data_IF_588598831576
#
_entry.id   IF_588598831576
#
_cell.length_a   1.000
_cell.length_b   1.000
_cell.length_c   1.000
_cell.angle_alpha   90.00
_cell.angle_beta   90.00
_cell.angle_gamma   90.00
#
_symmetry.space_group_name_H-M   'P 1'
#
loop_
_entity.id
_entity.type
_entity.pdbx_description
1 polymer ?
2 non-polymer ?
3 non-polymer ?
4 non-polymer ?
5 water ?
#
# COMPACT_ATOMS: atom_id res chain seq x y z
N UNK A 1 12.11 6.33 15.63
CA UNK A 1 11.88 5.15 16.43
C UNK A 1 12.86 4.04 16.09
N UNK A 2 12.77 2.94 16.83
CA UNK A 2 13.64 1.79 16.61
C UNK A 2 13.22 0.99 15.39
N UNK A 3 14.18 0.38 14.71
CA UNK A 3 13.88 -0.64 13.72
C UNK A 3 13.05 -1.71 14.41
N UNK A 4 12.14 -2.33 13.65
CA UNK A 4 11.24 -3.33 14.18
C UNK A 4 11.07 -4.50 13.23
N UNK A 5 10.87 -5.67 13.81
CA UNK A 5 10.47 -6.85 13.04
C UNK A 5 9.24 -7.44 13.75
N UNK A 6 8.86 -8.67 13.42
CA UNK A 6 7.79 -9.36 14.14
C UNK A 6 8.42 -10.35 15.11
N UNK A 7 7.75 -10.58 16.21
CA UNK A 7 8.24 -11.52 17.25
C UNK A 7 8.26 -12.96 16.80
N UNK A 8 7.17 -13.34 16.14
CA UNK A 8 6.84 -14.72 15.78
C UNK A 8 6.40 -14.72 14.28
N UNK A 9 6.51 -15.84 13.57
CA UNK A 9 5.89 -15.98 12.27
C UNK A 9 4.38 -15.73 12.36
N UNK A 10 3.86 -15.00 11.38
CA UNK A 10 2.44 -14.70 11.29
C UNK A 10 1.93 -15.14 9.92
N UNK A 11 0.78 -15.80 9.89
CA UNK A 11 0.24 -16.27 8.62
C UNK A 11 -1.09 -15.60 8.28
N UNK A 12 -1.31 -15.39 6.99
CA UNK A 12 -2.58 -14.91 6.47
C UNK A 12 -2.88 -15.67 5.19
N UNK A 13 -4.15 -15.76 4.81
CA UNK A 13 -4.50 -16.47 3.59
C UNK A 13 -5.85 -16.03 3.07
N UNK A 14 -6.08 -16.31 1.78
CA UNK A 14 -7.36 -16.02 1.17
C UNK A 14 -7.22 -15.66 -0.29
N UNK A 15 -8.35 -15.36 -0.92
CA UNK A 15 -8.34 -15.03 -2.34
C UNK A 15 -7.67 -13.69 -2.60
N UNK A 16 -7.06 -13.58 -3.78
CA UNK A 16 -6.50 -12.33 -4.26
C UNK A 16 -7.52 -11.62 -5.11
N UNK A 17 -7.59 -10.30 -5.00
CA UNK A 17 -8.64 -9.55 -5.66
C UNK A 17 -8.53 -9.56 -7.18
N UNK A 18 -7.31 -9.61 -7.72
CA UNK A 18 -7.15 -9.59 -9.17
C UNK A 18 -7.01 -10.96 -9.83
N UNK A 19 -6.26 -11.86 -9.21
CA UNK A 19 -6.11 -13.20 -9.75
C UNK A 19 -7.32 -14.09 -9.45
N UNK A 20 -8.02 -13.78 -8.37
CA UNK A 20 -9.12 -14.62 -7.91
C UNK A 20 -8.65 -15.95 -7.35
N UNK A 21 -7.33 -16.12 -7.21
CA UNK A 21 -6.76 -17.36 -6.70
C UNK A 21 -6.56 -17.28 -5.20
N UNK A 22 -6.53 -18.44 -4.56
CA UNK A 22 -6.26 -18.53 -3.13
C UNK A 22 -4.76 -18.54 -2.90
N UNK A 23 -4.28 -17.70 -2.00
CA UNK A 23 -2.86 -17.67 -1.69
C UNK A 23 -2.64 -17.62 -0.19
N UNK A 24 -1.40 -17.89 0.22
CA UNK A 24 -1.03 -17.88 1.63
C UNK A 24 0.22 -17.04 1.85
N UNK A 25 0.27 -16.36 2.98
CA UNK A 25 1.43 -15.58 3.40
C UNK A 25 1.99 -16.12 4.69
N UNK A 26 3.32 -16.09 4.82
CA UNK A 26 3.96 -16.25 6.11
C UNK A 26 4.93 -15.09 6.29
N UNK A 27 4.76 -14.32 7.35
CA UNK A 27 5.63 -13.20 7.64
C UNK A 27 6.69 -13.63 8.65
N UNK A 28 7.94 -13.51 8.25
CA UNK A 28 9.08 -14.02 9.01
C UNK A 28 9.88 -12.90 9.66
N UNK A 29 10.29 -13.10 10.92
CA UNK A 29 11.22 -12.16 11.55
C UNK A 29 12.54 -12.05 10.78
N UNK A 30 13.15 -10.87 10.81
CA UNK A 30 14.46 -10.66 10.21
C UNK A 30 15.25 -9.65 11.03
N UNK A 31 16.58 -9.75 10.94
CA UNK A 31 17.47 -8.91 11.71
C UNK A 31 17.56 -7.49 11.15
N UNK A 32 18.17 -6.62 11.93
CA UNK A 32 18.40 -5.23 11.54
C UNK A 32 19.10 -5.17 10.18
N UNK A 33 18.70 -4.19 9.38
CA UNK A 33 19.33 -3.97 8.09
C UNK A 33 18.78 -4.82 6.94
N UNK A 34 17.85 -5.72 7.22
CA UNK A 34 17.33 -6.60 6.18
C UNK A 34 16.43 -5.85 5.22
N UNK A 35 15.60 -4.95 5.75
CA UNK A 35 14.57 -4.30 4.95
C UNK A 35 13.34 -5.17 4.84
N UNK A 36 12.35 -4.68 4.10
CA UNK A 36 11.14 -5.43 3.80
C UNK A 36 11.33 -6.11 2.46
N UNK A 37 11.10 -7.41 2.42
CA UNK A 37 11.23 -8.15 1.17
C UNK A 37 10.19 -9.25 1.12
N UNK A 38 9.82 -9.63 -0.09
CA UNK A 38 8.97 -10.79 -0.32
C UNK A 38 9.85 -11.98 -0.69
N UNK A 39 9.30 -13.17 -0.58
CA UNK A 39 10.01 -14.40 -0.91
C UNK A 39 9.02 -15.35 -1.58
N UNK A 40 9.40 -15.82 -2.76
CA UNK A 40 8.54 -16.71 -3.52
C UNK A 40 9.39 -17.65 -4.36
N UNK A 41 9.13 -18.95 -4.23
CA UNK A 41 9.85 -19.96 -5.02
C UNK A 41 11.35 -19.76 -4.98
N UNK A 42 11.88 -19.52 -3.79
CA UNK A 42 13.31 -19.44 -3.59
C UNK A 42 13.93 -18.10 -3.97
N UNK A 43 13.10 -17.14 -4.36
CA UNK A 43 13.58 -15.84 -4.81
C UNK A 43 13.15 -14.72 -3.87
N UNK A 44 14.10 -13.87 -3.48
CA UNK A 44 13.78 -12.68 -2.69
C UNK A 44 13.50 -11.49 -3.60
N UNK A 45 12.38 -10.82 -3.34
CA UNK A 45 11.96 -9.65 -4.10
C UNK A 45 11.85 -8.49 -3.13
N UNK A 46 12.87 -7.61 -3.09
CA UNK A 46 12.79 -6.48 -2.17
C UNK A 46 11.57 -5.59 -2.43
N UNK A 47 11.01 -5.02 -1.38
CA UNK A 47 9.88 -4.12 -1.50
C UNK A 47 10.39 -2.72 -1.84
N UNK A 48 10.93 -2.60 -3.05
CA UNK A 48 11.54 -1.37 -3.52
C UNK A 48 11.12 -1.08 -4.95
N UNK A 49 11.17 0.19 -5.33
CA UNK A 49 10.62 0.62 -6.61
C UNK A 49 11.29 -0.02 -7.80
N UNK A 50 12.55 -0.43 -7.65
CA UNK A 50 13.27 -1.06 -8.75
C UNK A 50 12.63 -2.37 -9.21
N UNK A 51 11.79 -2.95 -8.35
CA UNK A 51 11.20 -4.25 -8.65
C UNK A 51 9.74 -4.16 -9.07
N UNK A 52 9.24 -2.94 -9.25
CA UNK A 52 7.88 -2.75 -9.74
C UNK A 52 7.77 -3.21 -11.20
N UNK A 53 6.75 -4.01 -11.48
CA UNK A 53 6.53 -4.51 -12.84
C UNK A 53 5.16 -4.17 -13.43
N UNK A 54 4.28 -3.60 -12.61
CA UNK A 54 2.92 -3.30 -13.02
C UNK A 54 2.33 -2.30 -12.04
N UNK A 55 1.54 -1.35 -12.53
CA UNK A 55 0.91 -0.34 -11.67
C UNK A 55 -0.52 0.00 -12.06
N UNK A 56 -1.15 -0.82 -12.91
CA UNK A 56 -2.53 -0.56 -13.31
C UNK A 56 -3.51 -1.36 -12.44
N UNK A 57 -4.18 -0.65 -11.54
CA UNK A 57 -5.16 -1.19 -10.60
C UNK A 57 -4.56 -1.87 -9.37
N UNK A 58 -3.24 -2.06 -9.38
CA UNK A 58 -2.50 -2.56 -8.23
C UNK A 58 -1.04 -2.30 -8.47
N UNK A 59 -0.25 -2.43 -7.42
CA UNK A 59 1.20 -2.35 -7.52
C UNK A 59 1.76 -3.75 -7.39
N UNK A 60 2.49 -4.19 -8.41
CA UNK A 60 3.01 -5.55 -8.45
C UNK A 60 4.53 -5.53 -8.53
N UNK A 61 5.17 -6.49 -7.88
CA UNK A 61 6.63 -6.60 -7.88
C UNK A 61 7.07 -7.90 -8.52
N UNK A 62 8.29 -7.92 -9.03
CA UNK A 62 8.84 -9.13 -9.59
C UNK A 62 10.36 -9.12 -9.64
N UNK A 63 10.94 -10.31 -9.61
CA UNK A 63 12.37 -10.48 -9.79
C UNK A 63 12.66 -11.92 -10.21
N UNK A 64 13.55 -12.08 -11.18
CA UNK A 64 14.03 -13.41 -11.57
C UNK A 64 12.90 -14.39 -11.89
N UNK A 65 11.86 -13.89 -12.55
CA UNK A 65 10.77 -14.74 -13.02
C UNK A 65 9.69 -15.04 -12.00
N UNK A 66 9.77 -14.40 -10.83
CA UNK A 66 8.76 -14.57 -9.79
C UNK A 66 8.05 -13.23 -9.56
N UNK A 67 6.72 -13.28 -9.55
CA UNK A 67 5.90 -12.07 -9.44
C UNK A 67 4.92 -12.18 -8.29
N UNK A 68 4.63 -11.04 -7.66
CA UNK A 68 3.62 -10.95 -6.63
C UNK A 68 2.75 -9.73 -6.89
N UNK A 69 1.46 -9.97 -7.07
CA UNK A 69 0.51 -8.90 -7.31
C UNK A 69 0.00 -8.29 -6.02
N UNK A 70 -0.29 -6.99 -6.09
CA UNK A 70 -1.09 -6.28 -5.10
C UNK A 70 -0.39 -6.22 -3.74
N UNK A 71 0.78 -5.59 -3.74
CA UNK A 71 1.57 -5.49 -2.53
C UNK A 71 1.22 -4.27 -1.69
N UNK A 72 0.39 -3.38 -2.22
CA UNK A 72 0.23 -2.06 -1.63
C UNK A 72 -0.41 -2.05 -0.23
N UNK A 73 -1.33 -2.97 0.04
CA UNK A 73 -2.04 -2.94 1.31
C UNK A 73 -1.19 -3.50 2.46
N UNK A 74 -0.50 -4.61 2.24
CA UNK A 74 0.39 -5.13 3.26
C UNK A 74 1.57 -4.16 3.48
N UNK A 75 2.08 -3.58 2.41
CA UNK A 75 3.16 -2.60 2.58
C UNK A 75 2.71 -1.36 3.33
N UNK A 76 1.48 -0.91 3.09
CA UNK A 76 0.98 0.25 3.80
C UNK A 76 0.92 -0.02 5.30
N UNK A 77 0.41 -1.19 5.67
CA UNK A 77 0.32 -1.57 7.06
C UNK A 77 1.71 -1.61 7.72
N UNK A 78 2.67 -2.21 7.03
CA UNK A 78 4.02 -2.30 7.56
C UNK A 78 4.63 -0.89 7.70
N UNK A 79 4.37 -0.02 6.74
CA UNK A 79 4.84 1.35 6.78
C UNK A 79 4.25 2.07 8.00
N UNK A 80 2.96 1.92 8.20
CA UNK A 80 2.26 2.62 9.29
C UNK A 80 2.74 2.15 10.66
N UNK A 81 3.07 0.86 10.77
CA UNK A 81 3.55 0.31 12.03
C UNK A 81 5.08 0.40 12.14
N UNK A 82 5.71 0.94 11.11
CA UNK A 82 7.17 1.08 11.05
C UNK A 82 7.89 -0.24 11.29
N UNK A 83 7.33 -1.33 10.76
CA UNK A 83 8.06 -2.58 10.66
C UNK A 83 9.04 -2.43 9.51
N UNK A 84 10.32 -2.61 9.81
CA UNK A 84 11.37 -2.31 8.84
C UNK A 84 12.11 -3.53 8.32
N UNK A 85 12.08 -4.64 9.07
CA UNK A 85 12.80 -5.84 8.70
C UNK A 85 11.87 -7.04 8.76
N UNK A 86 11.60 -7.65 7.63
CA UNK A 86 10.64 -8.73 7.58
C UNK A 86 10.69 -9.39 6.21
N UNK A 87 10.43 -10.69 6.16
CA UNK A 87 10.26 -11.38 4.89
C UNK A 87 8.82 -11.85 4.77
N UNK A 88 8.15 -11.45 3.70
CA UNK A 88 6.81 -11.90 3.43
C UNK A 88 6.88 -13.03 2.40
N UNK A 89 6.83 -14.25 2.90
CA UNK A 89 6.80 -15.43 2.04
C UNK A 89 5.41 -15.57 1.44
N UNK A 90 5.34 -15.67 0.12
CA UNK A 90 4.08 -15.78 -0.58
C UNK A 90 4.02 -17.12 -1.30
N UNK A 91 3.02 -17.91 -0.96
CA UNK A 91 2.73 -19.14 -1.69
C UNK A 91 1.50 -18.85 -2.51
N UNK A 92 1.72 -18.53 -3.78
CA UNK A 92 0.67 -18.04 -4.65
C UNK A 92 1.17 -16.86 -5.46
N UNK A 93 0.23 -16.13 -6.07
CA UNK A 93 0.58 -15.11 -7.05
C UNK A 93 0.19 -13.69 -6.64
N UNK A 94 -0.39 -13.55 -5.46
CA UNK A 94 -0.97 -12.28 -5.06
C UNK A 94 -1.14 -12.25 -3.55
N UNK A 95 -1.05 -11.06 -2.97
CA UNK A 95 -1.36 -10.92 -1.56
C UNK A 95 -2.90 -11.08 -1.37
N UNK A 96 -3.33 -11.84 -0.36
CA UNK A 96 -4.77 -11.92 -0.10
C UNK A 96 -5.39 -10.55 0.14
N UNK A 97 -6.59 -10.33 -0.37
CA UNK A 97 -7.27 -9.04 -0.21
C UNK A 97 -8.03 -8.96 1.12
N UNK A 98 -8.36 -10.12 1.69
CA UNK A 98 -9.12 -10.18 2.94
C UNK A 98 -10.41 -9.36 2.81
N UNK A 99 -10.70 -8.44 3.73
CA UNK A 99 -11.97 -7.70 3.66
C UNK A 99 -11.89 -6.45 2.77
N UNK A 100 -10.77 -6.27 2.09
CA UNK A 100 -10.58 -5.11 1.22
C UNK A 100 -9.77 -4.00 1.86
N UNK A 101 -9.52 -4.13 3.17
CA UNK A 101 -8.78 -3.12 3.92
C UNK A 101 -7.53 -3.71 4.55
N UNK A 102 -6.80 -2.90 5.30
CA UNK A 102 -5.60 -3.37 5.98
C UNK A 102 -5.87 -3.90 7.37
N UNK A 103 -7.14 -3.97 7.78
CA UNK A 103 -7.48 -4.19 9.18
C UNK A 103 -6.92 -5.48 9.77
N UNK A 104 -7.14 -6.60 9.11
CA UNK A 104 -6.70 -7.88 9.64
C UNK A 104 -5.17 -7.94 9.76
N UNK A 105 -4.46 -7.44 8.74
CA UNK A 105 -3.01 -7.36 8.81
C UNK A 105 -2.58 -6.49 9.98
N UNK A 106 -3.20 -5.32 10.09
CA UNK A 106 -2.81 -4.32 11.06
C UNK A 106 -2.97 -4.83 12.50
N UNK A 107 -4.13 -5.41 12.80
CA UNK A 107 -4.39 -5.88 14.16
C UNK A 107 -3.44 -7.01 14.56
N UNK A 108 -3.21 -7.95 13.65
CA UNK A 108 -2.35 -9.09 13.95
C UNK A 108 -0.89 -8.68 14.11
N UNK A 109 -0.42 -7.82 13.22
CA UNK A 109 0.98 -7.42 13.25
C UNK A 109 1.27 -6.50 14.42
N UNK A 110 0.33 -5.61 14.73
CA UNK A 110 0.51 -4.63 15.81
C UNK A 110 0.73 -5.31 17.16
N UNK A 111 0.14 -6.49 17.35
CA UNK A 111 0.26 -7.22 18.61
C UNK A 111 1.47 -8.16 18.62
N UNK A 112 2.27 -8.10 17.56
CA UNK A 112 3.39 -9.02 17.37
C UNK A 112 4.65 -8.31 16.91
N UNK A 113 4.87 -7.12 17.44
CA UNK A 113 6.04 -6.33 17.08
C UNK A 113 7.21 -6.58 18.02
N UNK A 114 8.39 -6.74 17.44
CA UNK A 114 9.63 -6.87 18.20
C UNK A 114 10.54 -5.68 17.90
N UNK A 115 10.80 -4.87 18.92
CA UNK A 115 11.73 -3.77 18.80
C UNK A 115 13.14 -4.30 18.62
N UNK A 116 13.93 -3.59 17.83
CA UNK A 116 15.31 -3.98 17.58
C UNK A 116 16.26 -2.89 18.08
N UNK A 117 17.53 -2.97 17.71
CA UNK A 117 18.55 -2.26 18.47
C UNK A 117 19.16 -1.02 17.84
N UNK A 118 18.76 -0.69 16.62
CA UNK A 118 19.17 0.58 16.05
C UNK A 118 17.94 1.38 15.65
N UNK A 119 18.13 2.67 15.44
CA UNK A 119 17.07 3.56 15.01
C UNK A 119 16.81 3.44 13.51
N UNK A 120 15.60 3.79 13.10
CA UNK A 120 15.24 3.81 11.70
C UNK A 120 15.91 4.98 10.99
N UNK A 121 16.49 4.70 9.84
CA UNK A 121 16.98 5.74 8.95
C UNK A 121 15.86 6.08 7.99
N UNK A 122 15.03 7.04 8.37
CA UNK A 122 13.87 7.41 7.57
C UNK A 122 14.28 7.98 6.24
N UNK A 123 13.46 7.76 5.21
CA UNK A 123 13.59 8.51 3.99
C UNK A 123 12.94 9.86 4.24
N UNK A 124 13.76 10.89 4.34
CA UNK A 124 13.31 12.23 4.69
C UNK A 124 13.27 13.09 3.44
N UNK A 125 12.08 13.45 2.99
CA UNK A 125 11.95 14.35 1.85
C UNK A 125 12.68 15.66 2.17
N UNK A 126 13.58 16.06 1.29
CA UNK A 126 14.51 17.15 1.59
C UNK A 126 14.09 18.49 0.98
N UNK A 127 13.33 18.45 -0.10
CA UNK A 127 12.87 19.67 -0.75
C UNK A 127 11.55 19.41 -1.47
N UNK A 128 10.81 20.48 -1.80
CA UNK A 128 9.54 20.28 -2.50
C UNK A 128 9.70 19.63 -3.86
N UNK A 129 8.69 18.89 -4.27
CA UNK A 129 8.67 18.23 -5.57
C UNK A 129 7.22 18.10 -6.02
N UNK A 130 7.01 18.14 -7.33
CA UNK A 130 5.70 17.94 -7.92
C UNK A 130 5.81 17.03 -9.13
N UNK A 131 4.95 16.03 -9.20
CA UNK A 131 4.84 15.19 -10.39
C UNK A 131 3.41 15.25 -10.92
N UNK A 132 3.26 15.23 -12.24
CA UNK A 132 1.95 15.35 -12.86
C UNK A 132 1.80 14.37 -14.02
N UNK A 133 0.59 13.97 -14.27
CA UNK A 133 0.27 13.17 -15.40
C UNK A 133 -1.21 13.27 -15.70
N UNK A 134 -1.58 13.80 -16.88
CA UNK A 134 -2.96 13.85 -17.36
C UNK A 134 -3.94 14.34 -16.31
N UNK A 135 -3.70 15.53 -15.76
CA UNK A 135 -4.62 16.15 -14.83
C UNK A 135 -4.43 15.70 -13.39
N UNK A 136 -3.73 14.59 -13.19
CA UNK A 136 -3.44 14.09 -11.86
C UNK A 136 -2.13 14.72 -11.38
N UNK A 137 -2.01 14.97 -10.08
CA UNK A 137 -0.84 15.58 -9.52
C UNK A 137 -0.53 15.08 -8.12
N UNK A 138 0.77 14.96 -7.81
CA UNK A 138 1.17 14.70 -6.43
C UNK A 138 2.32 15.63 -6.05
N UNK A 139 2.32 16.21 -5.00
CA UNK A 139 3.27 17.11 -4.41
C UNK A 139 3.82 16.51 -3.12
N UNK A 140 5.09 16.75 -2.83
CA UNK A 140 5.72 16.37 -1.57
C UNK A 140 6.60 17.52 -1.10
N UNK A 141 6.70 17.67 0.21
CA UNK A 141 7.59 18.67 0.80
C UNK A 141 8.08 18.17 2.14
N UNK A 142 9.13 18.80 2.68
CA UNK A 142 9.67 18.32 3.95
C UNK A 142 8.69 18.41 5.11
N UNK A 143 8.79 17.43 6.00
CA UNK A 143 7.99 17.39 7.23
C UNK A 143 8.66 16.41 8.19
N UNK A 144 8.61 16.72 9.48
CA UNK A 144 9.18 15.84 10.49
C UNK A 144 8.33 14.60 10.68
N UNK A 145 7.07 14.68 10.23
CA UNK A 145 6.14 13.57 10.35
C UNK A 145 5.53 13.23 9.00
N UNK A 146 5.08 12.00 8.86
CA UNK A 146 4.37 11.57 7.66
C UNK A 146 2.96 12.14 7.68
N UNK A 147 2.66 12.95 6.67
CA UNK A 147 1.34 13.52 6.50
C UNK A 147 0.95 13.31 5.04
N UNK A 148 -0.25 12.79 4.81
CA UNK A 148 -0.68 12.45 3.46
C UNK A 148 -2.12 12.85 3.24
N UNK A 149 -2.34 13.71 2.24
CA UNK A 149 -3.68 14.14 1.87
C UNK A 149 -4.01 13.62 0.48
N UNK A 150 -5.21 13.09 0.32
CA UNK A 150 -5.70 12.70 -0.99
C UNK A 150 -7.00 13.43 -1.28
N UNK A 151 -7.08 14.02 -2.46
CA UNK A 151 -8.30 14.65 -2.91
C UNK A 151 -8.81 13.94 -4.16
N UNK A 152 -10.04 13.47 -4.10
CA UNK A 152 -10.68 12.84 -5.23
C UNK A 152 -11.80 13.67 -5.81
N UNK A 153 -12.07 13.44 -7.08
CA UNK A 153 -13.22 14.04 -7.75
C UNK A 153 -13.96 12.93 -8.47
N UNK A 154 -14.98 12.40 -7.83
CA UNK A 154 -15.66 11.21 -8.31
C UNK A 154 -16.85 11.57 -9.19
N UNK A 155 -17.04 10.78 -10.24
CA UNK A 155 -18.13 11.00 -11.19
C UNK A 155 -19.39 10.26 -10.75
N UNK A 156 -19.73 10.40 -9.48
CA UNK A 156 -20.98 9.87 -8.96
C UNK A 156 -21.41 10.71 -7.77
N UNK A 157 -22.33 10.18 -6.96
CA UNK A 157 -22.91 10.94 -5.86
C UNK A 157 -21.87 11.46 -4.86
N UNK A 158 -20.68 10.87 -4.84
CA UNK A 158 -19.66 11.26 -3.88
C UNK A 158 -19.07 12.64 -4.17
N UNK A 159 -19.00 13.01 -5.44
CA UNK A 159 -18.44 14.30 -5.82
C UNK A 159 -17.01 14.45 -5.34
N UNK A 160 -16.69 15.63 -4.81
CA UNK A 160 -15.36 15.94 -4.35
C UNK A 160 -15.18 15.64 -2.86
N UNK A 161 -14.12 14.89 -2.55
CA UNK A 161 -13.79 14.55 -1.18
C UNK A 161 -12.30 14.70 -0.96
N UNK A 162 -11.89 15.08 0.24
CA UNK A 162 -10.48 15.01 0.58
C UNK A 162 -10.30 14.50 2.00
N UNK A 163 -9.17 13.85 2.25
CA UNK A 163 -8.87 13.31 3.55
C UNK A 163 -7.38 13.41 3.83
N UNK A 164 -7.04 13.77 5.06
CA UNK A 164 -5.66 13.90 5.49
C UNK A 164 -5.33 12.94 6.62
N UNK A 165 -4.32 12.10 6.40
CA UNK A 165 -3.72 11.27 7.43
C UNK A 165 -2.54 12.01 8.07
N UNK A 166 -2.45 11.94 9.39
CA UNK A 166 -1.23 12.32 10.09
C UNK A 166 -0.87 11.20 11.07
N UNK A 167 0.40 11.13 11.45
CA UNK A 167 0.84 10.14 12.43
C UNK A 167 -0.03 10.19 13.67
N UNK A 168 -0.37 9.02 14.19
CA UNK A 168 -1.24 8.90 15.34
C UNK A 168 -2.65 8.51 14.94
N UNK A 169 -2.97 8.72 13.67
CA UNK A 169 -4.33 8.44 13.17
C UNK A 169 -4.35 7.24 12.23
N UNK A 170 -3.46 6.29 12.48
CA UNK A 170 -3.36 5.10 11.65
C UNK A 170 -4.68 4.35 11.58
N UNK A 171 -5.39 4.32 12.71
CA UNK A 171 -6.67 3.60 12.78
C UNK A 171 -7.74 4.21 11.89
N UNK A 172 -7.50 5.42 11.40
CA UNK A 172 -8.46 6.10 10.56
C UNK A 172 -8.41 5.66 9.09
N UNK A 173 -7.35 4.94 8.69
CA UNK A 173 -7.25 4.52 7.31
C UNK A 173 -7.10 3.01 7.11
N UNK A 174 -6.81 2.25 8.17
CA UNK A 174 -6.55 0.83 8.02
C UNK A 174 -7.82 -0.02 7.88
N UNK A 175 -8.98 0.60 8.04
CA UNK A 175 -10.25 -0.10 7.81
C UNK A 175 -10.94 0.33 6.52
N UNK A 176 -10.35 1.27 5.78
CA UNK A 176 -10.96 1.75 4.55
C UNK A 176 -10.69 0.76 3.42
N UNK A 177 -11.75 0.33 2.74
CA UNK A 177 -11.64 -0.72 1.74
C UNK A 177 -11.41 -0.21 0.34
N UNK A 178 -10.80 -1.08 -0.47
CA UNK A 178 -10.69 -0.84 -1.89
C UNK A 178 -12.10 -0.71 -2.48
N UNK A 179 -12.21 0.01 -3.59
CA UNK A 179 -13.50 0.33 -4.16
C UNK A 179 -13.44 0.30 -5.68
N UNK A 180 -14.60 0.15 -6.30
CA UNK A 180 -14.72 0.15 -7.75
C UNK A 180 -16.07 0.69 -8.14
N UNK A 181 -16.15 1.22 -9.35
CA UNK A 181 -17.38 1.77 -9.88
C UNK A 181 -17.98 0.78 -10.85
N UNK A 182 -19.30 0.62 -10.79
CA UNK A 182 -19.96 -0.44 -11.55
C UNK A 182 -19.72 -0.32 -13.05
N UNK A 183 -19.61 0.91 -13.55
CA UNK A 183 -19.45 1.12 -14.98
C UNK A 183 -18.03 0.85 -15.46
N UNK A 184 -17.11 0.55 -14.54
CA UNK A 184 -15.73 0.27 -14.90
C UNK A 184 -15.35 -1.20 -14.76
N UNK A 185 -16.18 -1.97 -14.08
CA UNK A 185 -15.81 -3.34 -13.73
C UNK A 185 -15.68 -4.26 -14.95
N UNK A 186 -16.55 -4.09 -15.95
CA UNK A 186 -16.46 -4.93 -17.14
C UNK A 186 -15.11 -4.78 -17.83
N UNK A 187 -14.62 -3.55 -17.95
CA UNK A 187 -13.31 -3.31 -18.55
C UNK A 187 -12.21 -3.95 -17.73
N UNK A 188 -12.26 -3.76 -16.42
CA UNK A 188 -11.24 -4.30 -15.54
C UNK A 188 -11.14 -5.82 -15.70
N UNK A 189 -12.29 -6.48 -15.79
CA UNK A 189 -12.29 -7.92 -15.98
C UNK A 189 -11.77 -8.29 -17.37
N UNK A 190 -12.11 -7.48 -18.36
CA UNK A 190 -11.71 -7.75 -19.74
C UNK A 190 -10.20 -7.65 -19.91
N UNK A 191 -9.55 -6.85 -19.08
CA UNK A 191 -8.11 -6.68 -19.19
C UNK A 191 -7.34 -7.58 -18.22
N UNK A 192 -8.04 -8.59 -17.70
CA UNK A 192 -7.40 -9.68 -16.98
C UNK A 192 -7.30 -9.50 -15.48
N UNK A 193 -8.09 -8.58 -14.93
CA UNK A 193 -8.00 -8.22 -13.52
C UNK A 193 -9.34 -8.40 -12.80
N UNK A 194 -9.36 -8.07 -11.51
CA UNK A 194 -10.57 -8.10 -10.71
C UNK A 194 -11.27 -9.45 -10.57
N UNK A 195 -10.56 -10.54 -10.81
CA UNK A 195 -11.21 -11.85 -10.83
C UNK A 195 -11.71 -12.29 -9.46
N UNK A 196 -11.10 -11.76 -8.40
CA UNK A 196 -11.49 -12.11 -7.04
C UNK A 196 -12.38 -11.06 -6.38
N UNK A 197 -12.73 -10.01 -7.10
CA UNK A 197 -13.54 -8.94 -6.54
C UNK A 197 -14.98 -9.35 -6.29
N UNK A 198 -15.49 -8.96 -5.13
CA UNK A 198 -16.88 -9.25 -4.77
C UNK A 198 -17.32 -8.24 -3.72
N UNK A 199 -18.60 -8.26 -3.38
CA UNK A 199 -19.11 -7.37 -2.34
C UNK A 199 -18.55 -7.72 -0.97
N UNK A 200 -17.86 -8.86 -0.86
CA UNK A 200 -17.24 -9.25 0.40
C UNK A 200 -15.88 -8.58 0.61
N UNK A 201 -15.28 -8.05 -0.45
CA UNK A 201 -13.95 -7.45 -0.34
C UNK A 201 -13.78 -6.11 -1.06
N UNK A 202 -14.85 -5.62 -1.69
CA UNK A 202 -14.79 -4.39 -2.45
C UNK A 202 -16.02 -3.56 -2.21
N UNK A 203 -15.83 -2.26 -1.98
CA UNK A 203 -16.92 -1.30 -1.96
C UNK A 203 -17.28 -0.97 -3.39
N UNK A 204 -18.44 -1.42 -3.84
CA UNK A 204 -18.85 -1.23 -5.22
C UNK A 204 -19.92 -0.14 -5.30
N UNK A 205 -19.64 0.88 -6.11
CA UNK A 205 -20.46 2.08 -6.18
C UNK A 205 -21.00 2.29 -7.57
N UNK A 206 -22.25 2.75 -7.66
CA UNK A 206 -22.84 3.17 -8.91
C UNK A 206 -22.93 4.69 -8.94
N UNK A 207 -23.59 5.21 -9.96
CA UNK A 207 -23.74 6.66 -10.10
C UNK A 207 -24.49 7.23 -8.91
N UNK A 208 -25.51 6.52 -8.45
CA UNK A 208 -26.43 7.04 -7.45
C UNK A 208 -26.62 6.10 -6.26
N UNK A 209 -25.90 4.99 -6.20
CA UNK A 209 -26.13 4.02 -5.15
C UNK A 209 -24.88 3.26 -4.71
N UNK A 210 -25.01 2.57 -3.59
CA UNK A 210 -23.99 1.67 -3.07
C UNK A 210 -24.52 0.25 -3.14
N UNK A 211 -23.75 -0.66 -3.72
CA UNK A 211 -24.19 -2.04 -3.87
C UNK A 211 -24.11 -2.84 -2.58
N UNK A 212 -23.07 -2.60 -1.79
CA UNK A 212 -22.86 -3.33 -0.54
C UNK A 212 -24.01 -3.09 0.43
N UNK A 213 -24.68 -4.17 0.87
CA UNK A 213 -25.78 -3.98 1.82
C UNK A 213 -25.34 -3.28 3.12
N UNK A 214 -24.10 -3.48 3.52
CA UNK A 214 -23.59 -2.91 4.76
C UNK A 214 -23.22 -1.43 4.60
N UNK A 215 -23.20 -0.97 3.36
CA UNK A 215 -22.89 0.42 3.06
C UNK A 215 -21.43 0.78 3.29
N UNK A 216 -21.16 2.08 3.32
CA UNK A 216 -19.81 2.58 3.52
C UNK A 216 -19.42 2.58 4.98
N UNK A 217 -18.15 2.28 5.25
CA UNK A 217 -17.64 2.34 6.61
C UNK A 217 -17.46 3.79 7.07
N UNK A 218 -17.20 4.66 6.10
CA UNK A 218 -17.08 6.10 6.33
C UNK A 218 -17.62 6.78 5.09
N UNK A 219 -18.21 7.96 5.24
CA UNK A 219 -18.74 8.67 4.08
C UNK A 219 -17.64 8.94 3.05
N UNK A 220 -16.40 9.07 3.52
CA UNK A 220 -15.27 9.31 2.64
C UNK A 220 -14.32 8.10 2.56
N UNK A 221 -14.88 6.90 2.69
CA UNK A 221 -14.08 5.69 2.65
C UNK A 221 -13.16 5.63 1.43
N UNK A 222 -13.65 6.02 0.24
CA UNK A 222 -12.77 5.91 -0.93
C UNK A 222 -11.49 6.74 -0.83
N UNK A 223 -11.55 7.99 -0.38
CA UNK A 223 -10.33 8.78 -0.29
C UNK A 223 -9.45 8.33 0.89
N UNK A 224 -10.06 7.83 1.96
CA UNK A 224 -9.26 7.19 3.00
C UNK A 224 -8.46 6.02 2.42
N UNK A 225 -9.10 5.22 1.57
CA UNK A 225 -8.39 4.10 0.97
C UNK A 225 -7.29 4.57 0.03
N UNK A 226 -7.53 5.63 -0.72
CA UNK A 226 -6.51 6.16 -1.62
C UNK A 226 -5.30 6.66 -0.85
N UNK A 227 -5.51 7.24 0.32
CA UNK A 227 -4.40 7.62 1.20
C UNK A 227 -3.63 6.38 1.63
N UNK A 228 -4.37 5.36 2.06
CA UNK A 228 -3.79 4.07 2.45
C UNK A 228 -2.93 3.48 1.33
N UNK A 229 -3.45 3.49 0.10
CA UNK A 229 -2.69 3.02 -1.07
C UNK A 229 -1.38 3.79 -1.24
N UNK A 230 -1.46 5.11 -1.17
CA UNK A 230 -0.29 5.94 -1.39
C UNK A 230 0.77 5.66 -0.34
N UNK A 231 0.37 5.46 0.90
CA UNK A 231 1.32 5.14 1.96
C UNK A 231 2.01 3.79 1.69
N UNK A 232 1.29 2.84 1.12
CA UNK A 232 1.90 1.58 0.72
C UNK A 232 2.91 1.77 -0.40
N UNK A 233 2.55 2.53 -1.42
CA UNK A 233 3.45 2.78 -2.53
C UNK A 233 4.68 3.57 -2.10
N UNK A 234 4.51 4.50 -1.16
CA UNK A 234 5.64 5.28 -0.66
C UNK A 234 6.69 4.40 0.01
N UNK A 235 6.27 3.26 0.56
CA UNK A 235 7.24 2.40 1.24
C UNK A 235 8.20 1.76 0.24
N UNK A 236 7.91 1.88 -1.05
CA UNK A 236 8.82 1.38 -2.08
C UNK A 236 10.10 2.23 -2.14
N UNK A 237 10.14 3.30 -1.37
CA UNK A 237 11.38 4.04 -1.18
C UNK A 237 12.39 3.24 -0.36
N UNK A 238 11.92 2.22 0.34
CA UNK A 238 12.80 1.29 1.03
C UNK A 238 13.00 1.57 2.52
N UNK A 239 12.44 2.67 3.01
CA UNK A 239 12.48 3.02 4.42
C UNK A 239 11.21 3.78 4.76
N UNK A 240 10.79 3.75 6.02
CA UNK A 240 9.63 4.59 6.37
C UNK A 240 9.92 6.05 6.06
N UNK A 241 8.88 6.78 5.68
CA UNK A 241 9.02 8.08 5.05
C UNK A 241 8.57 9.22 5.95
N UNK A 242 9.34 10.30 5.97
CA UNK A 242 8.91 11.55 6.60
C UNK A 242 8.78 12.61 5.51
N UNK A 243 7.58 13.13 5.36
CA UNK A 243 7.30 14.14 4.36
C UNK A 243 5.81 14.43 4.35
N UNK A 244 5.44 15.56 3.75
CA UNK A 244 4.04 15.95 3.64
C UNK A 244 3.64 15.85 2.18
N UNK A 245 2.61 15.05 1.90
CA UNK A 245 2.22 14.70 0.55
C UNK A 245 0.80 15.15 0.29
N UNK A 246 0.55 15.60 -0.93
CA UNK A 246 -0.80 15.92 -1.39
C UNK A 246 -0.99 15.31 -2.76
N UNK A 247 -1.99 14.46 -2.89
CA UNK A 247 -2.30 13.81 -4.15
C UNK A 247 -3.67 14.22 -4.63
N UNK A 248 -3.74 14.74 -5.85
CA UNK A 248 -5.00 15.05 -6.51
C UNK A 248 -5.25 14.00 -7.58
N UNK A 249 -6.19 13.11 -7.29
CA UNK A 249 -6.60 12.06 -8.23
C UNK A 249 -5.48 11.09 -8.59
N UNK A 250 -4.49 10.95 -7.72
CA UNK A 250 -3.38 10.05 -8.00
C UNK A 250 -3.78 8.59 -7.97
N UNK A 251 -2.94 7.77 -8.59
CA UNK A 251 -3.09 6.32 -8.54
C UNK A 251 -1.71 5.69 -8.47
N UNK A 252 -1.64 4.37 -8.54
CA UNK A 252 -0.37 3.68 -8.35
C UNK A 252 0.70 4.13 -9.34
N UNK A 253 0.32 4.36 -10.58
CA UNK A 253 1.30 4.75 -11.60
C UNK A 253 1.96 6.06 -11.20
N UNK A 254 1.16 7.05 -10.81
CA UNK A 254 1.69 8.35 -10.44
C UNK A 254 2.46 8.26 -9.12
N UNK A 255 1.97 7.43 -8.20
CA UNK A 255 2.65 7.23 -6.93
C UNK A 255 4.07 6.71 -7.14
N UNK A 256 4.19 5.72 -8.02
CA UNK A 256 5.48 5.11 -8.29
C UNK A 256 6.38 6.07 -9.05
N UNK A 257 5.80 6.88 -9.93
CA UNK A 257 6.56 7.92 -10.62
C UNK A 257 7.19 8.87 -9.61
N UNK A 258 6.41 9.29 -8.62
CA UNK A 258 6.92 10.17 -7.57
C UNK A 258 8.03 9.49 -6.78
N UNK A 259 7.81 8.23 -6.40
CA UNK A 259 8.80 7.48 -5.64
C UNK A 259 10.12 7.41 -6.39
N UNK A 260 10.05 7.14 -7.69
CA UNK A 260 11.27 7.01 -8.49
C UNK A 260 12.01 8.34 -8.59
N UNK A 261 11.28 9.44 -8.69
CA UNK A 261 11.92 10.76 -8.75
C UNK A 261 12.59 11.10 -7.42
N UNK A 262 11.92 10.80 -6.31
CA UNK A 262 12.49 11.05 -4.99
C UNK A 262 13.74 10.20 -4.76
N UNK A 263 13.68 8.94 -5.14
CA UNK A 263 14.78 8.02 -4.92
C UNK A 263 16.01 8.46 -5.70
N UNK A 264 15.79 8.90 -6.94
CA UNK A 264 16.87 9.35 -7.79
C UNK A 264 17.60 10.52 -7.15
N UNK A 265 16.85 11.44 -6.58
CA UNK A 265 17.42 12.61 -5.91
C UNK A 265 18.37 12.23 -4.78
N UNK A 266 18.02 11.20 -4.02
CA UNK A 266 18.76 10.87 -2.81
C UNK A 266 19.54 9.56 -2.88
N UNK A 267 19.75 9.01 -4.07
CA UNK A 267 20.42 7.71 -4.16
C UNK A 267 21.81 7.72 -3.49
N UNK A 268 22.41 8.90 -3.38
CA UNK A 268 23.76 9.01 -2.80
C UNK A 268 23.80 9.48 -1.35
N UNK A 269 22.65 9.48 -0.69
CA UNK A 269 22.61 9.55 0.76
C UNK A 269 22.08 8.21 1.26
N UNK A 270 21.16 7.63 0.48
CA UNK A 270 20.48 6.39 0.84
C UNK A 270 21.35 5.14 0.69
N UNK A 271 22.00 4.99 -0.47
CA UNK A 271 22.81 3.80 -0.73
C UNK A 271 24.02 3.72 0.20
N UNK A 272 24.28 4.81 0.92
CA UNK A 272 25.39 4.85 1.87
C UNK A 272 24.88 4.68 3.30
X LIG B 1 -5.94 -0.31 -2.53
X LIG C 1 -7.22 -0.47 -4.13
X LIG C 1 -6.77 -0.24 -5.25
X LIG C 1 -5.41 -0.41 -5.39
X LIG C 1 -4.82 -0.71 -4.24
X LIG C 1 -7.57 0.10 -6.47
X LIG C 1 -8.55 -0.93 -6.69
X LIG C 1 -8.87 -1.40 -7.99
X LIG C 1 -8.46 -0.84 -8.93
X LIG C 1 -9.95 -2.44 -8.11
X LIG C 1 -10.52 -2.97 -6.97
X LIG C 1 -11.60 -3.86 -7.05
X LIG C 1 -12.10 -4.24 -8.29
X LIG C 1 -11.53 -3.70 -9.44
X LIG C 1 -10.45 -2.82 -9.36
X LIG C 1 -13.34 -5.01 -8.33
X LIG C 1 -14.36 -5.63 -8.37
X LIG C 1 -15.55 -6.27 -8.38
X LIG C 1 -16.61 -6.81 -8.38
X LIG C 1 -17.89 -7.45 -8.38
X LIG C 1 -18.70 -7.36 -7.26
X LIG C 1 -19.94 -7.99 -7.26
X LIG C 1 -20.36 -8.70 -8.38
X LIG C 1 -19.53 -8.78 -9.50
X LIG C 1 -18.30 -8.16 -9.50
X LIG C 1 -8.13 1.52 -6.35
X LIG C 1 -9.26 1.47 -5.30
X LIG C 1 -7.06 2.40 -5.96
X LIG D 1 12.53 -17.55 4.21
X LIG D 1 13.03 -18.29 3.00
X LIG D 1 12.86 -18.34 5.46
X LIG D 1 13.19 -16.19 4.29
X LIG D 1 11.03 -17.37 4.10
#
# INVERSE_FOLDING_TARGET
>A
GLEKTVKEKLSFEGVGIHTGEYSKLIIHPEKEGTGIRFFKNGVYIPARHEFVVHTNHSTDLGFKGQRIKTVEHILSVLHLLEITNVTIEVIGNEIPILDGSGWEFYEAIRKNILNQNREIDYFVVEEPIIVEDEGRLIKAEPSDTLEVTYEGEFKNFLGRQKFTFVEGNEEEIVLARTFAFDWEIEHIKKVGLGKGGSLKNTLVLGKDKVYNPEGLRYENEPVRHKVFDLIGDLYLLGSPVKGKFYSFRGGHSLNVKLVKELAKKQKLTRDLPH
>B hetero
1 ZN ZN
>C hetero
1 3P3 O01 C02 N03 O04 C05 N06 C07 O08 C09 C10 C11 C12 C13 C14 C15 C16 C17 C18 C19 C20 C21 C22 C23 C24 C25 C26 O27
>D hetero
1 PO4 P O1 O2 O3 O4
#
